data_IF_495176705516
#
_entry.id   IF_495176705516
#
_cell.length_a   1.000
_cell.length_b   1.000
_cell.length_c   1.000
_cell.angle_alpha   90.00
_cell.angle_beta   90.00
_cell.angle_gamma   90.00
#
_symmetry.space_group_name_H-M   'P 1'
#
loop_
_entity.id
_entity.type
_entity.pdbx_description
1 polymer ?
#
# COMPACT_ATOMS: atom_id res chain seq x y z
N UNK A 1 21.38 30.80 19.72
CA UNK A 1 20.33 30.78 18.98
C UNK A 1 19.73 30.05 19.79
N UNK A 2 18.61 29.85 20.62
CA UNK A 2 17.65 28.40 21.40
C UNK A 2 16.88 27.88 20.37
N UNK A 3 16.74 28.72 19.07
CA UNK A 3 16.06 27.76 17.70
C UNK A 3 16.70 27.04 16.62
N UNK A 4 17.76 27.31 17.29
CA UNK A 4 18.84 26.09 15.95
C UNK A 4 18.99 24.66 16.40
N UNK A 5 18.70 24.34 17.80
CA UNK A 5 19.02 23.15 18.45
C UNK A 5 17.53 22.48 18.15
N UNK A 6 16.61 22.63 18.14
CA UNK A 6 15.36 22.53 17.84
C UNK A 6 14.79 23.02 16.14
N UNK A 7 15.67 23.13 15.43
CA UNK A 7 15.14 23.30 14.03
C UNK A 7 16.47 22.12 13.15
N UNK A 8 17.24 22.05 13.69
CA UNK A 8 18.04 20.69 13.49
C UNK A 8 17.53 19.04 13.94
N UNK A 9 16.97 18.93 15.16
CA UNK A 9 16.32 17.78 15.78
C UNK A 9 14.79 18.04 14.24
N UNK A 10 13.93 18.70 14.31
CA UNK A 10 13.11 18.99 13.40
C UNK A 10 13.33 18.51 11.77
N UNK A 11 14.43 18.60 11.54
CA UNK A 11 15.13 18.49 10.07
C UNK A 11 15.21 16.82 10.38
N UNK A 12 15.71 16.66 11.22
CA UNK A 12 16.04 14.95 11.36
C UNK A 12 14.91 13.85 11.43
N UNK A 13 14.19 14.78 12.24
CA UNK A 13 12.80 14.05 12.27
C UNK A 13 12.22 13.69 10.64
N UNK A 14 11.88 15.15 9.82
CA UNK A 14 11.25 14.97 8.76
C UNK A 14 11.88 14.21 7.77
N UNK A 15 14.09 13.91 7.74
CA UNK A 15 14.23 13.04 6.76
C UNK A 15 14.09 11.73 7.49
N UNK A 16 14.02 11.42 8.46
CA UNK A 16 13.35 9.85 8.92
C UNK A 16 11.69 9.33 8.70
N UNK A 17 10.72 10.07 8.84
CA UNK A 17 9.57 10.34 8.57
C UNK A 17 9.53 10.10 7.06
N UNK A 18 10.16 11.05 6.05
CA UNK A 18 10.13 10.77 4.73
C UNK A 18 10.77 9.74 3.85
N UNK A 19 11.79 8.79 4.86
CA UNK A 19 12.80 8.02 4.35
C UNK A 19 11.55 6.87 4.80
N UNK A 20 10.96 6.48 5.90
CA UNK A 20 9.81 5.96 6.49
C UNK A 20 8.35 5.65 5.37
N UNK A 21 7.96 6.77 4.94
CA UNK A 21 6.93 7.36 4.28
C UNK A 21 7.34 6.46 2.98
N UNK A 22 8.76 6.96 2.28
CA UNK A 22 8.72 6.12 0.79
C UNK A 22 8.75 4.95 0.95
N UNK A 23 9.16 3.93 2.17
CA UNK A 23 9.89 2.44 1.89
C UNK A 23 7.96 2.16 2.06
N UNK A 24 7.17 2.64 2.94
CA UNK A 24 5.65 2.25 2.83
C UNK A 24 5.06 2.41 1.24
N UNK A 25 5.46 3.54 0.87
CA UNK A 25 5.06 4.08 -0.73
C UNK A 25 5.45 2.49 -1.54
N UNK A 26 6.54 2.42 -1.37
CA UNK A 26 7.64 1.18 -1.88
C UNK A 26 6.69 0.25 -2.24
N UNK A 27 5.93 0.02 -0.60
CA UNK A 27 5.94 -1.18 -0.11
C UNK A 27 4.70 -1.42 -1.06
N UNK A 28 3.69 -0.40 -0.83
CA UNK A 28 2.49 -0.68 -1.51
C UNK A 28 2.18 -0.94 -3.01
N UNK A 29 3.21 0.08 -3.37
CA UNK A 29 3.59 -0.34 -4.80
C UNK A 29 3.31 -1.63 -5.45
N UNK A 30 4.75 -2.43 -4.61
CA UNK A 30 5.29 -3.80 -4.98
C UNK A 30 4.29 -4.48 -4.79
N UNK A 31 3.28 -4.38 -4.02
CA UNK A 31 2.05 -5.74 -3.56
C UNK A 31 0.78 -5.28 -4.43
N UNK A 32 0.90 -4.04 -4.87
CA UNK A 32 -0.03 -3.78 -5.52
C UNK A 32 0.10 -4.75 -7.07
N UNK A 33 1.06 -4.16 -8.09
CA UNK A 33 2.15 -4.64 -9.14
C UNK A 33 1.77 -6.33 -8.44
N UNK A 34 2.45 -6.86 -7.24
CA UNK A 34 1.76 -8.50 -7.01
C UNK A 34 0.79 -8.75 -7.80
N UNK A 35 -0.26 -8.17 -6.87
CA UNK A 35 -1.39 -8.49 -7.26
C UNK A 35 -2.26 -8.21 -9.16
N UNK A 36 -1.75 -7.61 -9.34
CA UNK A 36 -1.65 -7.52 -10.87
C UNK A 36 -1.15 -7.91 -11.60
N UNK A 37 0.09 -8.64 -11.58
CA UNK A 37 0.38 -10.41 -12.07
C UNK A 37 0.01 -10.76 -11.91
N UNK A 38 -0.61 -11.20 -10.39
CA UNK A 38 -1.43 -12.67 -10.66
C UNK A 38 -2.99 -12.59 -11.26
N UNK A 39 -3.18 -11.06 -11.22
CA UNK A 39 -4.99 -10.91 -12.43
C UNK A 39 -4.52 -11.11 -13.62
N UNK A 40 -3.13 -10.90 -14.41
CA UNK A 40 -3.02 -10.79 -15.77
C UNK A 40 -2.64 -12.35 -15.84
N UNK A 41 -1.98 -12.89 -14.78
CA UNK A 41 -1.98 -14.58 -14.94
C UNK A 41 -3.33 -15.47 -15.07
N UNK A 42 -4.71 -15.09 -14.60
CA UNK A 42 -5.78 -15.31 -14.59
C UNK A 42 -6.14 -16.90 -13.30
N UNK A 43 -4.86 -17.18 -12.60
CA UNK A 43 -4.92 -18.01 -11.49
C UNK A 43 -5.60 -17.18 -10.74
N UNK A 44 -6.84 -17.82 -10.08
CA UNK A 44 -7.51 -17.57 -9.01
C UNK A 44 -7.13 -17.75 -7.91
N UNK A 45 -6.16 -18.65 -7.52
CA UNK A 45 -5.32 -19.12 -6.20
C UNK A 45 -4.62 -18.04 -5.98
N UNK A 46 -3.48 -17.17 -7.15
CA UNK A 46 -2.60 -16.65 -6.86
C UNK A 46 -3.35 -15.09 -6.42
N UNK A 47 -4.07 -14.89 -6.74
CA UNK A 47 -5.07 -13.76 -6.73
C UNK A 47 -5.67 -13.69 -5.47
N UNK A 48 -6.24 -15.17 -4.67
CA UNK A 48 -6.83 -15.08 -3.18
C UNK A 48 -5.73 -15.27 -2.59
N UNK A 49 -4.64 -15.64 -2.63
CA UNK A 49 -3.30 -15.94 -2.08
C UNK A 49 -2.89 -14.30 -1.60
N UNK A 50 -2.65 -13.19 -2.73
CA UNK A 50 -1.90 -11.94 -2.58
C UNK A 50 -3.15 -11.11 -2.14
N UNK A 51 -4.37 -11.07 -2.38
CA UNK A 51 -5.19 -10.14 -2.11
C UNK A 51 -5.53 -9.65 -0.57
N UNK A 52 -5.44 -10.41 0.39
CA UNK A 52 -4.93 -10.04 1.86
C UNK A 52 -3.94 -9.45 2.17
N UNK A 53 -3.05 -9.95 2.04
CA UNK A 53 -1.83 -9.35 2.03
C UNK A 53 -1.81 -7.65 1.46
N UNK A 54 -2.49 -7.13 0.30
CA UNK A 54 -2.41 -6.36 0.12
C UNK A 54 -2.98 -5.35 0.70
N UNK A 55 -4.25 -5.88 1.11
CA UNK A 55 -5.23 -5.53 1.83
C UNK A 55 -4.53 -4.70 3.08
N UNK A 56 -3.64 -5.85 3.63
CA UNK A 56 -3.52 -5.55 4.82
C UNK A 56 -2.63 -4.47 4.82
N UNK A 57 -1.44 -4.34 3.94
CA UNK A 57 -0.54 -3.51 3.24
C UNK A 57 -1.25 -2.17 3.40
N UNK A 58 -1.95 -2.28 2.76
CA UNK A 58 -3.06 -0.66 2.20
C UNK A 58 -3.54 0.20 3.88
N UNK A 59 -4.30 -1.32 4.44
CA UNK A 59 -4.67 -0.63 5.90
C UNK A 59 -3.39 -0.29 6.77
N UNK A 60 -2.32 -0.54 6.67
CA UNK A 60 -1.04 -0.11 7.49
C UNK A 60 -0.95 1.02 7.07
N UNK A 61 -1.19 1.29 6.06
CA UNK A 61 -0.30 2.47 4.96
C UNK A 61 -1.52 4.16 5.55
N UNK A 62 -2.55 3.77 5.71
CA UNK A 62 -3.48 4.32 6.37
C UNK A 62 -3.08 4.60 7.70
N UNK A 63 -3.12 3.69 8.76
CA UNK A 63 -2.24 3.56 9.84
C UNK A 63 -1.37 4.74 10.36
N UNK A 64 -0.54 4.45 9.41
CA UNK A 64 1.05 5.32 9.31
C UNK A 64 1.10 6.85 8.41
N UNK A 65 -0.42 6.90 8.47
CA UNK A 65 -0.55 8.42 7.11
C UNK A 65 -0.13 8.25 6.31
N UNK A 66 0.70 7.56 5.64
CA UNK A 66 1.31 7.42 4.28
C UNK A 66 0.43 7.55 2.92
N UNK A 67 -0.61 7.08 3.64
CA UNK A 67 -1.88 7.38 2.26
C UNK A 67 -2.95 8.06 2.78
N UNK A 68 -4.21 8.51 2.43
CA UNK A 68 -4.89 8.42 3.07
C UNK A 68 -6.10 7.44 2.63
N UNK A 69 -7.24 7.65 3.87
CA UNK A 69 -8.24 6.70 3.95
C UNK A 69 -9.12 6.88 2.30
N UNK A 70 -9.21 7.90 1.88
CA UNK A 70 -10.05 7.58 0.62
C UNK A 70 -9.76 6.95 -0.72
N UNK A 71 -8.33 8.01 -0.84
CA UNK A 71 -7.29 6.39 -1.53
C UNK A 71 -7.39 5.22 -1.26
N UNK A 72 -6.96 5.06 -0.37
CA UNK A 72 -7.13 3.10 0.42
C UNK A 72 -8.31 2.50 0.15
N UNK A 73 -9.69 3.41 0.72
CA UNK A 73 -10.80 2.86 0.15
C UNK A 73 -11.31 2.42 -1.49
N UNK A 74 -10.90 3.38 -2.07
CA UNK A 74 -10.66 3.05 -3.79
C UNK A 74 -9.73 2.15 -4.04
N UNK A 75 -8.73 1.48 -3.72
CA UNK A 75 -7.78 0.61 -4.18
C UNK A 75 -8.46 -0.53 -3.27
N UNK A 76 -8.65 -0.65 -2.27
CA UNK A 76 -9.69 -1.99 -1.62
C UNK A 76 -10.45 -2.61 -2.85
N UNK A 77 -11.53 -1.52 -3.06
CA UNK A 77 -12.38 -1.38 -3.96
C UNK A 77 -11.98 -2.05 -5.06
N UNK A 78 -11.69 -1.18 -6.33
CA UNK A 78 -11.19 -1.44 -7.25
C UNK A 78 -10.41 -3.07 -7.52
N UNK A 79 -9.77 -3.35 -6.35
CA UNK A 79 -8.73 -4.33 -6.66
C UNK A 79 -9.97 -5.89 -6.17
N UNK A 80 -10.56 -5.55 -5.05
CA UNK A 80 -11.48 -6.70 -4.62
C UNK A 80 -12.29 -7.05 -5.80
N UNK A 81 -12.83 -6.07 -6.68
CA UNK A 81 -13.83 -6.12 -7.80
C UNK A 81 -13.17 -7.02 -9.03
N UNK A 82 -11.60 -6.83 -9.32
CA UNK A 82 -11.39 -7.36 -10.43
C UNK A 82 -10.86 -8.71 -9.89
N UNK A 83 -10.18 -8.83 -8.68
CA UNK A 83 -10.17 -10.61 -7.99
C UNK A 83 -11.31 -11.08 -7.92
N UNK A 84 -12.56 -10.63 -7.28
CA UNK A 84 -13.55 -11.38 -7.71
C UNK A 84 -14.30 -11.82 -9.16
N UNK A 85 -13.70 -10.91 -10.05
CA UNK A 85 -13.82 -11.16 -11.90
C UNK A 85 -13.20 -12.22 -12.02
N UNK A 86 -11.73 -12.29 -11.55
CA UNK A 86 -11.06 -13.60 -11.81
C UNK A 86 -11.98 -14.90 -11.47
N UNK A 87 -12.30 -14.46 -10.24
CA UNK A 87 -12.46 -15.91 -9.25
C UNK A 87 -13.94 -16.81 -10.45
N UNK A 88 -14.89 -15.50 -10.75
CA UNK A 88 -15.66 -15.91 -11.85
C UNK A 88 -15.37 -16.34 -13.14
N UNK A 89 -14.25 -16.10 -13.56
CA UNK A 89 -14.09 -16.39 -14.97
C UNK A 89 -13.35 -17.58 -14.61
N UNK A 90 -12.77 -18.25 -13.62
CA UNK A 90 -11.99 -19.28 -13.71
C UNK A 90 -13.06 -20.29 -12.91
N UNK A 91 -13.98 -20.02 -12.98
CA UNK A 91 -15.47 -21.09 -12.47
C UNK A 91 -16.17 -21.32 -14.28
#
# INVERSE_FOLDING_TARGET
>A
MPNHKSAVKRVRQSEKRRVINRSHRTKVRTYIKKLRTALDSGKSEDVQSVLPEVISVIDKSVQKGVMHKNAAARYKSRLTVRANQTAHKST
#
